data_IF_364098193823
#
_entry.id   IF_364098193823
#
_cell.length_a   1.000
_cell.length_b   1.000
_cell.length_c   1.000
_cell.angle_alpha   90.00
_cell.angle_beta   90.00
_cell.angle_gamma   90.00
#
_symmetry.space_group_name_H-M   'P 1'
#
loop_
_entity.id
_entity.type
_entity.pdbx_description
1 polymer ?
#
# COMPACT_ATOMS: atom_id res chain seq x y z
N UNK A 1 4.23 16.82 1.55
CA UNK A 1 3.42 16.74 2.26
C UNK A 1 2.94 17.48 3.25
N UNK A 2 3.69 18.48 3.60
CA UNK A 2 3.59 19.25 4.94
C UNK A 2 2.58 20.21 5.26
N UNK A 3 2.07 20.66 6.74
CA UNK A 3 2.68 20.49 7.71
C UNK A 3 2.81 18.96 8.49
N UNK A 4 1.30 18.06 8.27
CA UNK A 4 1.20 17.04 8.41
C UNK A 4 1.01 15.63 7.40
N UNK A 5 1.67 14.71 7.70
CA UNK A 5 1.59 13.28 6.92
C UNK A 5 0.75 12.17 7.48
N UNK A 6 0.62 11.50 7.19
CA UNK A 6 0.47 9.98 8.03
C UNK A 6 1.78 9.28 7.08
N UNK A 7 2.19 7.75 7.78
CA UNK A 7 3.01 6.70 6.84
C UNK A 7 2.54 5.35 7.31
N UNK A 8 2.01 4.60 6.71
CA UNK A 8 1.63 3.28 6.96
C UNK A 8 2.79 2.27 6.24
N UNK A 9 3.70 2.21 7.23
CA UNK A 9 4.84 1.66 5.78
C UNK A 9 4.56 0.32 5.28
N UNK A 10 3.49 -0.93 6.16
CA UNK A 10 3.39 -1.92 5.67
C UNK A 10 1.93 -2.02 3.85
N UNK A 11 1.87 -0.66 3.66
CA UNK A 11 0.95 -0.14 2.75
C UNK A 11 1.56 0.23 1.14
N UNK A 12 0.69 0.32 0.40
CA UNK A 12 0.94 0.97 -0.83
C UNK A 12 1.26 2.37 -0.50
N UNK A 13 1.76 3.63 -1.27
CA UNK A 13 2.55 4.59 -0.49
C UNK A 13 1.12 5.66 -1.02
N UNK A 14 0.13 5.46 -1.71
CA UNK A 14 -1.53 5.95 -1.94
C UNK A 14 -2.35 5.86 -0.59
N UNK A 15 -1.86 5.11 0.44
CA UNK A 15 -2.81 4.99 1.68
C UNK A 15 -2.01 6.11 2.68
N UNK A 16 -0.98 6.66 2.34
CA UNK A 16 -0.14 7.42 3.16
C UNK A 16 -0.19 9.18 2.87
N UNK A 17 -1.79 9.42 3.63
CA UNK A 17 -2.31 10.70 2.60
C UNK A 17 -1.32 11.87 3.25
N UNK A 18 -1.18 12.87 2.45
CA UNK A 18 0.16 14.19 2.69
C UNK A 18 -1.11 15.57 2.72
N UNK A 19 -0.32 16.26 3.49
CA UNK A 19 -1.02 17.51 4.65
C UNK A 19 -2.49 17.53 4.98
N UNK A 20 -2.24 16.67 5.78
CA UNK A 20 -3.55 16.29 6.12
C UNK A 20 -4.18 17.54 7.32
N UNK A 21 -5.49 17.89 7.21
CA UNK A 21 -6.49 19.17 7.70
C UNK A 21 -6.99 18.53 8.46
N UNK A 22 -7.88 17.19 8.74
CA UNK A 22 -9.26 16.62 9.36
C UNK A 22 -8.92 14.86 9.14
N UNK A 23 -9.10 14.84 10.42
CA UNK A 23 -9.77 13.48 10.92
C UNK A 23 -10.92 13.42 11.18
N UNK A 24 -11.67 12.24 10.52
CA UNK A 24 -12.88 12.24 11.44
C UNK A 24 -12.69 10.50 11.51
N UNK A 25 -13.83 10.31 13.00
CA UNK A 25 -13.76 8.46 13.33
C UNK A 25 -15.25 7.96 13.10
N UNK A 26 -15.64 7.52 11.91
CA UNK A 26 -16.66 6.97 11.42
C UNK A 26 -17.05 5.85 11.50
N UNK A 27 -18.18 5.13 11.77
CA UNK A 27 -18.88 3.87 11.54
C UNK A 27 -18.82 2.68 10.68
N UNK A 28 -18.45 3.70 9.31
CA UNK A 28 -18.71 3.05 8.18
C UNK A 28 -16.89 2.93 7.44
N UNK A 29 -16.34 2.15 6.86
CA UNK A 29 -15.64 2.23 5.82
C UNK A 29 -15.45 3.19 4.64
N UNK A 30 -14.66 4.54 4.91
CA UNK A 30 -14.50 5.88 3.90
C UNK A 30 -14.33 5.02 2.10
N UNK A 31 -14.48 6.12 1.61
CA UNK A 31 -14.23 5.56 0.24
C UNK A 31 -13.04 6.51 -0.32
N UNK A 32 -11.61 6.07 -0.59
CA UNK A 32 -10.44 6.58 -0.94
C UNK A 32 -10.62 6.91 -2.05
N UNK A 33 -9.38 7.87 -2.21
CA UNK A 33 -9.58 8.98 -3.46
C UNK A 33 -9.10 7.92 -4.33
N UNK A 34 -8.17 6.60 -4.74
CA UNK A 34 -7.36 5.90 -5.97
C UNK A 34 -8.72 5.22 -5.65
N UNK A 35 -9.61 4.37 -4.71
CA UNK A 35 -10.55 3.69 -4.74
C UNK A 35 -11.62 3.86 -5.63
N UNK A 36 -11.83 5.52 -5.40
CA UNK A 36 -12.46 6.11 -6.27
C UNK A 36 -12.81 6.19 -7.86
N UNK A 37 -11.28 6.36 -8.07
CA UNK A 37 -10.75 6.74 -9.48
C UNK A 37 -11.01 5.56 -10.20
N UNK A 38 -10.15 4.63 -9.52
CA UNK A 38 -9.82 2.82 -10.15
C UNK A 38 -9.97 2.33 -9.63
N UNK A 39 -11.40 1.39 -8.69
CA UNK A 39 -11.71 0.54 -7.82
C UNK A 39 -11.12 -0.49 -8.17
N UNK A 40 -11.03 -0.99 -9.46
CA UNK A 40 -10.23 -2.31 -10.43
C UNK A 40 -8.91 -2.25 -9.68
N UNK A 41 -8.00 -1.00 -9.70
CA UNK A 41 -6.57 -1.34 -9.45
C UNK A 41 -6.35 -1.02 -7.62
N UNK A 42 -6.98 -0.13 -7.78
CA UNK A 42 -6.70 -0.09 -5.95
C UNK A 42 -7.97 -0.17 -5.33
N UNK A 43 -8.07 -1.16 -4.12
CA UNK A 43 -9.06 -1.41 -3.36
C UNK A 43 -8.71 -0.39 -1.97
N UNK A 44 -9.01 -1.30 -0.53
CA UNK A 44 -9.67 -0.31 0.18
C UNK A 44 -8.09 -0.56 1.23
N UNK A 45 -8.02 -1.59 1.79
CA UNK A 45 -6.69 -2.05 2.43
C UNK A 45 -5.24 -2.02 1.48
N UNK A 46 -5.06 -2.21 0.75
CA UNK A 46 -3.82 -2.36 -0.27
C UNK A 46 -2.35 -2.52 0.70
N UNK A 47 -2.91 -3.81 1.31
CA UNK A 47 -1.17 -3.91 1.81
C UNK A 47 -0.09 -4.51 0.69
N UNK A 48 1.03 -4.31 0.86
CA UNK A 48 1.77 -5.06 0.18
C UNK A 48 2.27 -6.24 -0.08
N UNK A 49 1.68 -6.98 -1.36
CA UNK A 49 1.98 -8.44 -1.35
C UNK A 49 2.50 -8.98 -2.68
N UNK A 50 3.63 -9.35 -2.31
CA UNK A 50 4.20 -9.62 -3.90
C UNK A 50 3.43 -10.54 -4.92
N UNK A 51 2.52 -11.37 -4.16
CA UNK A 51 2.15 -12.52 -4.79
C UNK A 51 0.83 -11.82 -5.89
N UNK A 52 0.28 -10.59 -5.76
CA UNK A 52 -1.04 -10.13 -5.89
C UNK A 52 -0.24 -9.09 -6.80
N UNK A 53 -0.86 -9.34 -7.95
CA UNK A 53 0.27 -8.34 -8.97
C UNK A 53 -1.16 -7.08 -9.56
N UNK A 54 -0.94 -5.54 -9.70
CA UNK A 54 -1.63 -4.91 -10.62
C UNK A 54 -2.15 -5.44 -11.50
N UNK A 55 -3.51 -4.93 -11.48
CA UNK A 55 -3.97 -5.39 -13.57
C UNK A 55 -2.76 -5.10 -14.88
N UNK A 56 -2.35 -3.80 -14.44
CA UNK A 56 -1.31 -3.44 -15.26
C UNK A 56 0.10 -4.17 -15.54
N UNK A 57 0.72 -4.43 -13.87
CA UNK A 57 2.29 -4.80 -13.72
C UNK A 57 2.11 -5.98 -13.01
N UNK A 58 3.44 -6.80 -12.61
CA UNK A 58 3.30 -7.30 -11.81
C UNK A 58 3.93 -6.88 -10.54
N UNK A 59 3.69 -7.16 -9.30
CA UNK A 59 4.14 -6.31 -7.94
C UNK A 59 5.09 -7.34 -7.62
N UNK A 60 5.62 -8.36 -7.87
CA UNK A 60 6.56 -9.63 -7.10
C UNK A 60 7.81 -8.98 -7.36
N UNK A 61 8.21 -7.64 -7.57
CA UNK A 61 9.77 -6.95 -7.60
C UNK A 61 9.51 -5.77 -7.81
N UNK A 62 10.55 -5.03 -7.24
CA UNK A 62 10.20 -3.29 -7.56
C UNK A 62 11.86 -2.86 -7.31
N UNK A 63 11.87 -1.50 -7.37
CA UNK A 63 13.19 -0.69 -7.58
C UNK A 63 12.95 0.34 -6.73
N UNK A 64 14.45 0.09 -5.87
CA UNK A 64 15.00 0.99 -4.63
C UNK A 64 15.58 2.07 -4.98
N UNK A 65 14.99 2.75 -4.72
CA UNK A 65 15.47 4.53 -5.34
C UNK A 65 16.50 4.91 -3.92
N UNK A 66 17.53 4.47 -4.48
CA UNK A 66 19.36 5.03 -3.39
C UNK A 66 19.89 5.66 -3.75
N UNK A 67 19.94 6.52 -4.73
CA UNK A 67 20.40 7.77 -5.18
C UNK A 67 21.27 7.68 -5.96
N UNK A 68 22.15 5.98 -5.93
CA UNK A 68 23.41 6.03 -6.59
C UNK A 68 23.74 4.89 -8.07
N UNK A 69 21.88 4.78 -8.55
CA UNK A 69 21.92 4.49 -10.10
C UNK A 69 20.54 4.14 -10.20
N UNK A 70 20.04 5.35 -11.35
CA UNK A 70 18.81 4.87 -11.89
C UNK A 70 18.66 3.26 -13.05
N UNK A 71 19.28 2.69 -13.15
CA UNK A 71 19.59 1.49 -13.75
C UNK A 71 19.67 0.27 -12.68
N UNK A 72 19.40 0.62 -10.95
CA UNK A 72 19.53 -0.61 -10.70
C UNK A 72 18.80 -1.25 -10.84
N UNK A 73 18.94 -2.68 -10.51
CA UNK A 73 18.55 -4.05 -10.67
C UNK A 73 17.04 -3.90 -9.90
N UNK A 74 15.98 -4.47 -10.07
CA UNK A 74 15.10 -4.76 -9.72
C UNK A 74 15.27 -5.75 -8.52
N UNK A 75 14.55 -5.32 -7.21
CA UNK A 75 14.71 -6.56 -6.18
C UNK A 75 13.53 -7.28 -5.96
N UNK A 76 13.40 -8.33 -5.20
CA UNK A 76 12.10 -8.67 -4.83
C UNK A 76 11.36 -7.90 -3.89
N UNK A 77 9.96 -7.76 -3.81
CA UNK A 77 9.13 -7.18 -3.22
C UNK A 77 8.67 -7.62 -1.80
N UNK A 78 8.89 -7.40 -0.74
CA UNK A 78 8.75 -8.27 0.87
C UNK A 78 6.94 -8.31 0.92
N UNK A 79 6.44 -9.38 1.39
CA UNK A 79 5.23 -9.55 1.98
C UNK A 79 4.76 -8.43 3.31
N UNK A 80 3.57 -7.72 2.94
CA UNK A 80 3.48 -6.73 3.58
C UNK A 80 4.84 -5.68 4.15
N UNK A 81 5.44 -5.12 3.08
CA UNK A 81 7.03 -4.66 3.25
C UNK A 81 7.75 -4.57 4.18
N UNK A 82 8.35 -5.74 4.64
CA UNK A 82 8.74 -6.49 5.41
C UNK A 82 8.80 -6.65 7.04
N UNK A 83 7.35 -5.73 7.09
CA UNK A 83 6.85 -6.00 8.92
C UNK A 83 5.57 -7.04 8.91
N UNK A 84 6.08 -8.08 8.19
CA UNK A 84 5.05 -9.29 8.05
C UNK A 84 4.54 -9.39 9.36
N UNK A 85 6.04 -10.05 10.21
CA UNK A 85 6.01 -10.74 11.98
C UNK A 85 4.86 -9.38 13.00
N UNK A 86 4.55 -8.53 12.27
CA UNK A 86 3.89 -7.25 13.31
C UNK A 86 2.45 -6.60 12.95
N UNK A 87 2.08 -7.03 11.66
CA UNK A 87 0.97 -6.48 11.07
C UNK A 87 -0.17 -7.65 10.57
N UNK A 88 0.67 -8.91 10.00
CA UNK A 88 0.00 -10.40 9.89
C UNK A 88 -1.37 -10.98 10.37
N UNK A 89 -1.41 -10.58 11.78
CA UNK A 89 -1.97 -10.81 13.24
C UNK A 89 -3.34 -10.41 13.03
N UNK A 90 -3.22 -9.17 12.23
CA UNK A 90 -4.19 -7.72 11.96
C UNK A 90 -5.34 -8.23 10.68
N UNK A 91 -5.05 -8.91 10.55
CA UNK A 91 -5.62 -9.14 8.79
C UNK A 91 -5.55 -11.12 8.98
N UNK A 92 -5.54 -12.11 9.92
CA UNK A 92 -5.63 -13.25 9.79
C UNK A 92 -6.88 -14.05 9.21
N UNK A 93 -7.35 -14.36 8.46
CA UNK A 93 -8.72 -15.39 8.43
C UNK A 93 -9.00 -14.24 7.15
N UNK A 94 -8.40 -13.30 6.94
CA UNK A 94 -8.78 -11.89 5.43
C UNK A 94 -8.47 -12.83 4.23
N UNK A 95 -8.98 -12.61 3.06
CA UNK A 95 -8.65 -13.25 1.88
C UNK A 95 -7.83 -11.89 1.40
N UNK A 96 -6.55 -11.99 1.57
CA UNK A 96 -5.50 -10.64 1.12
C UNK A 96 -5.71 -10.66 -0.38
N UNK A 97 -6.11 -11.13 -1.16
CA UNK A 97 -6.44 -11.44 -2.80
C UNK A 97 -7.52 -10.59 -2.78
N UNK A 98 -8.77 -10.27 -2.42
CA UNK A 98 -9.84 -9.75 -2.46
C UNK A 98 -9.77 -8.25 -2.10
N UNK A 99 -8.42 -8.00 -1.30
CA UNK A 99 -8.41 -7.02 -0.21
C UNK A 99 -7.43 -6.01 -0.62
N UNK A 100 -6.68 -6.22 -1.95
CA UNK A 100 -5.55 -5.54 -2.20
C UNK A 100 -6.35 -4.29 -2.77
#
# INVERSE_FOLDING_TARGET
>A
GAPVRIVIPWKYGFKSAKSIVKIRLTDKEPVTSWHRTAPIEYGFYSNVNPNVSHPRWSQSTERRIDGRNIFSSKIKTEMFNGYGEYVEKLYAGMDLRKFY
#
